data_IF_045671537060
#
_entry.id   IF_045671537060
#
_cell.length_a   1.000
_cell.length_b   1.000
_cell.length_c   1.000
_cell.angle_alpha   90.00
_cell.angle_beta   90.00
_cell.angle_gamma   90.00
#
_symmetry.space_group_name_H-M   'P 1'
#
loop_
_entity.id
_entity.type
_entity.pdbx_description
1 polymer ?
#
# COMPACT_ATOMS: atom_id res chain seq x y z
N UNK A 1 21.61 -7.11 -5.21
CA UNK A 1 21.05 -7.14 -4.11
C UNK A 1 20.05 -5.57 -4.33
N UNK A 2 18.59 -5.84 -3.87
CA UNK A 2 18.02 -4.39 -3.84
C UNK A 2 18.59 -3.78 -2.54
N UNK A 3 18.74 -2.32 -2.60
CA UNK A 3 18.92 -1.54 -1.81
C UNK A 3 18.08 -1.70 -0.66
N UNK A 4 18.46 -1.77 0.81
CA UNK A 4 17.02 -1.59 2.21
C UNK A 4 16.35 -0.50 1.71
N UNK A 5 15.24 -0.69 1.49
CA UNK A 5 14.13 -0.12 1.33
C UNK A 5 13.36 -0.05 0.03
N UNK A 6 14.19 -0.55 -1.13
CA UNK A 6 13.54 -0.90 -2.09
C UNK A 6 12.12 -2.03 -2.22
N UNK A 7 11.06 -1.99 -2.25
CA UNK A 7 10.19 -3.02 -2.35
C UNK A 7 9.57 -3.21 -4.11
N UNK A 8 9.56 -4.58 -4.09
CA UNK A 8 8.84 -4.54 -5.63
C UNK A 8 8.02 -4.54 -5.29
N UNK A 9 6.86 -3.68 -5.85
CA UNK A 9 5.25 -3.73 -6.05
C UNK A 9 4.86 -5.11 -7.19
N UNK A 10 4.00 -5.60 -6.76
CA UNK A 10 3.09 -6.84 -7.23
C UNK A 10 2.79 -6.52 -8.13
N UNK A 11 1.76 -6.83 -9.51
CA UNK A 11 1.50 -6.40 -10.20
C UNK A 11 0.07 -6.02 -10.24
N UNK A 12 -0.49 -6.88 -9.18
CA UNK A 12 -1.87 -7.11 -8.70
C UNK A 12 -1.78 -5.76 -7.65
N UNK A 13 -1.57 -5.28 -7.22
CA UNK A 13 -1.56 -4.30 -6.23
C UNK A 13 -1.34 -3.09 -7.01
N UNK A 14 -0.36 -2.76 -7.59
CA UNK A 14 -0.63 -1.97 -8.92
C UNK A 14 -1.58 -1.48 -9.57
N UNK A 15 -2.34 -2.46 -9.82
CA UNK A 15 -3.69 -2.82 -11.12
C UNK A 15 -4.98 -2.40 -9.70
N UNK A 16 -4.58 -2.73 -8.21
CA UNK A 16 -6.06 -2.40 -7.46
C UNK A 16 -5.90 -1.09 -7.06
N UNK A 17 -4.20 -0.49 -7.20
CA UNK A 17 -4.40 1.50 -7.02
C UNK A 17 -4.99 2.16 -8.01
N UNK A 18 -4.50 1.25 -9.53
CA UNK A 18 -4.68 2.13 -10.62
C UNK A 18 -6.43 2.04 -10.97
N UNK A 19 -7.07 0.73 -10.21
CA UNK A 19 -8.56 0.53 -10.55
C UNK A 19 -9.37 2.04 -9.67
N UNK A 20 -8.54 1.65 -8.36
CA UNK A 20 -9.10 2.97 -7.70
C UNK A 20 -9.30 4.23 -7.59
N UNK A 21 -8.06 4.36 -8.68
CA UNK A 21 -7.80 5.83 -7.96
C UNK A 21 -8.31 6.52 -9.99
N UNK A 22 -8.27 5.48 -10.69
CA UNK A 22 -9.47 5.41 -11.89
C UNK A 22 -9.05 6.29 -13.29
N UNK A 23 -7.67 6.45 -13.49
CA UNK A 23 -7.43 7.31 -14.43
C UNK A 23 -8.33 7.81 -15.56
N UNK A 24 -8.29 8.60 -16.08
CA UNK A 24 -9.57 9.11 -16.98
C UNK A 24 -8.45 10.11 -17.95
N UNK A 25 -9.06 10.03 -19.21
CA UNK A 25 -8.41 10.72 -20.48
C UNK A 25 -8.53 12.05 -20.38
N UNK A 26 -7.52 12.79 -20.02
CA UNK A 26 -7.61 14.45 -19.69
C UNK A 26 -6.79 14.72 -18.20
N UNK A 27 -6.47 13.23 -18.21
CA UNK A 27 -5.80 13.03 -16.85
C UNK A 27 -4.04 13.75 -16.69
N UNK A 28 -4.16 13.98 -15.73
CA UNK A 28 -2.28 14.06 -15.73
C UNK A 28 -1.84 12.96 -14.46
N UNK A 29 -1.04 12.34 -15.07
CA UNK A 29 -0.22 11.04 -13.68
C UNK A 29 0.52 11.27 -13.17
N UNK A 30 1.34 11.11 -12.16
CA UNK A 30 2.20 11.45 -11.55
C UNK A 30 2.74 10.45 -10.29
N UNK A 31 3.90 9.88 -10.81
CA UNK A 31 4.86 8.89 -10.09
C UNK A 31 6.19 9.29 -9.43
N UNK A 32 6.26 9.81 -8.18
CA UNK A 32 7.49 10.24 -7.61
C UNK A 32 8.13 9.93 -7.20
N UNK A 33 8.02 7.56 -7.44
CA UNK A 33 8.95 7.49 -7.14
C UNK A 33 9.16 5.80 -8.24
N UNK A 34 9.40 6.25 -9.32
CA UNK A 34 9.16 6.08 -10.40
C UNK A 34 9.48 4.47 -10.74
N UNK A 35 10.29 4.00 -10.19
CA UNK A 35 11.51 2.69 -10.22
C UNK A 35 11.03 2.60 -11.54
N UNK A 36 10.86 1.15 -11.99
CA UNK A 36 10.50 0.15 -13.49
C UNK A 36 9.44 0.98 -14.19
N UNK A 37 8.76 1.64 -13.25
CA UNK A 37 8.01 2.33 -14.35
C UNK A 37 6.45 1.80 -14.21
N UNK A 38 6.00 0.62 -13.63
CA UNK A 38 4.71 0.05 -13.72
C UNK A 38 3.24 0.05 -12.79
N UNK A 39 3.64 1.64 -12.42
CA UNK A 39 2.64 2.51 -11.78
C UNK A 39 1.66 3.10 -13.48
N UNK A 40 2.70 4.33 -14.04
CA UNK A 40 2.90 4.34 -15.28
C UNK A 40 2.18 4.02 -16.24
N UNK A 41 2.40 2.72 -16.67
CA UNK A 41 2.63 1.44 -17.66
C UNK A 41 0.97 1.03 -17.07
N UNK A 42 0.76 0.84 -15.79
CA UNK A 42 -0.74 0.31 -16.12
C UNK A 42 -1.52 1.22 -15.95
N UNK A 43 -1.48 2.54 -15.63
CA UNK A 43 -2.11 3.32 -15.96
C UNK A 43 -2.67 3.64 -17.05
N UNK A 44 -1.90 3.77 -18.14
CA UNK A 44 -1.75 3.87 -19.37
C UNK A 44 -2.99 2.38 -19.73
N UNK A 45 -2.50 1.60 -19.94
CA UNK A 45 -3.26 0.03 -20.21
C UNK A 45 -4.38 0.23 -19.66
N UNK A 46 -4.76 1.15 -18.43
CA UNK A 46 -6.39 0.91 -17.80
C UNK A 46 -7.18 2.17 -18.71
N UNK A 47 -6.63 3.11 -18.82
CA UNK A 47 -7.23 4.04 -19.66
C UNK A 47 -7.31 3.47 -21.10
N UNK A 48 -6.81 2.83 -21.78
CA UNK A 48 -6.44 2.22 -23.12
C UNK A 48 -7.77 1.26 -23.57
N UNK A 49 -7.74 0.23 -22.05
CA UNK A 49 -8.97 -0.71 -21.93
C UNK A 49 -10.12 -0.10 -21.51
N UNK A 50 -10.30 1.03 -20.93
CA UNK A 50 -12.13 1.63 -20.88
C UNK A 50 -12.03 2.46 -21.72
N UNK A 51 -10.78 3.48 -22.49
CA UNK A 51 -11.85 4.57 -23.38
C UNK A 51 -11.31 4.23 -24.74
N UNK A 52 -10.46 3.63 -25.08
CA UNK A 52 -9.59 2.97 -26.14
C UNK A 52 -8.54 4.20 -26.39
N UNK A 53 -7.59 3.40 -27.75
CA UNK A 53 -6.60 3.89 -28.33
C UNK A 53 -6.24 5.91 -28.26
N UNK A 54 -7.12 6.17 -28.81
CA UNK A 54 -7.37 7.53 -29.14
C UNK A 54 -7.28 8.47 -27.96
N UNK A 55 -8.11 7.47 -26.89
CA UNK A 55 -8.17 8.67 -24.99
C UNK A 55 -6.67 8.59 -24.73
N UNK A 56 -5.31 7.84 -24.90
CA UNK A 56 -3.70 7.95 -24.71
C UNK A 56 -3.97 9.30 -25.55
N UNK A 57 -3.97 9.55 -26.40
CA UNK A 57 -3.80 11.23 -26.75
C UNK A 57 -3.68 11.93 -25.33
N UNK A 58 -4.63 12.25 -24.55
CA UNK A 58 -5.64 12.71 -23.24
C UNK A 58 -4.83 11.94 -22.09
N UNK A 59 -3.79 11.24 -22.02
CA UNK A 59 -3.34 10.87 -20.82
C UNK A 59 -1.97 11.78 -20.74
N UNK A 60 -1.66 12.05 -19.56
CA UNK A 60 -0.49 12.84 -19.36
C UNK A 60 0.71 12.03 -18.56
N UNK A 61 1.80 11.34 -18.44
CA UNK A 61 2.11 10.64 -17.51
C UNK A 61 3.78 11.32 -17.36
N UNK A 62 3.78 11.37 -15.83
CA UNK A 62 4.89 11.29 -15.41
C UNK A 62 5.36 11.09 -14.60
N UNK A 63 6.95 10.64 -14.23
CA UNK A 63 7.84 10.01 -13.04
C UNK A 63 9.05 10.60 -13.25
N UNK A 64 9.44 10.50 -11.94
CA UNK A 64 10.79 10.68 -11.29
C UNK A 64 11.40 9.56 -10.71
N UNK A 65 12.60 9.41 -10.90
CA UNK A 65 13.53 8.38 -10.33
C UNK A 65 14.85 9.05 -9.43
N UNK A 66 15.33 8.32 -8.48
CA UNK A 66 16.51 8.54 -8.47
C UNK A 66 18.26 7.98 -8.51
N UNK A 67 17.61 6.65 -9.14
CA UNK A 67 18.29 5.75 -9.71
C UNK A 67 18.07 5.92 -11.04
N UNK A 68 19.53 6.20 -11.42
CA UNK A 68 19.32 6.68 -13.17
C UNK A 68 19.90 5.04 -13.72
N UNK A 69 20.00 3.86 -13.58
CA UNK A 69 20.20 2.37 -13.91
C UNK A 69 18.62 2.18 -14.02
N UNK A 70 17.81 2.05 -13.16
CA UNK A 70 16.79 1.92 -12.70
C UNK A 70 15.77 2.34 -13.66
N UNK A 71 16.08 4.57 -13.69
CA UNK A 71 15.43 5.13 -15.06
C UNK A 71 15.82 4.32 -16.52
N UNK A 72 16.63 4.09 -16.85
CA UNK A 72 17.26 3.66 -17.67
C UNK A 72 16.56 2.44 -18.36
N UNK A 73 16.29 1.62 -17.32
CA UNK A 73 15.65 0.81 -17.58
C UNK A 73 13.80 0.35 -17.55
N UNK A 74 13.46 1.79 -17.32
CA UNK A 74 11.81 1.80 -17.29
C UNK A 74 11.63 3.03 -18.96
N UNK A 75 12.73 3.68 -18.83
CA UNK A 75 12.47 3.98 -20.61
C UNK A 75 12.45 3.13 -21.49
N UNK A 76 13.15 1.62 -21.02
CA UNK A 76 13.09 0.51 -22.05
C UNK A 76 11.57 0.47 -21.89
N UNK A 77 10.86 -0.31 -20.83
CA UNK A 77 9.81 -0.66 -20.52
C UNK A 77 8.55 0.30 -21.09
N UNK A 78 9.32 1.72 -21.09
CA UNK A 78 8.18 2.52 -21.81
C UNK A 78 8.12 2.25 -23.30
N UNK A 79 9.30 1.81 -24.04
CA UNK A 79 9.62 2.22 -25.72
C UNK A 79 8.94 0.43 -25.93
N UNK A 80 8.76 -0.75 -25.39
CA UNK A 80 8.26 -1.60 -25.39
C UNK A 80 6.96 -1.66 -25.17
N UNK A 81 6.33 -1.08 -24.16
CA UNK A 81 5.22 -0.96 -24.70
C UNK A 81 4.24 0.22 -25.45
N UNK A 82 5.09 0.63 -25.99
CA UNK A 82 4.71 1.85 -27.17
C UNK A 82 4.33 3.24 -26.52
N UNK A 83 4.71 3.16 -25.27
CA UNK A 83 4.41 4.81 -24.60
C UNK A 83 5.85 5.51 -24.68
N UNK A 84 5.55 6.64 -25.66
CA UNK A 84 6.38 7.60 -26.25
C UNK A 84 6.17 9.33 -25.46
N UNK A 85 5.19 9.07 -24.93
CA UNK A 85 4.71 10.96 -24.43
C UNK A 85 4.75 10.94 -23.04
N UNK A 86 5.36 9.33 -22.22
CA UNK A 86 5.87 9.84 -20.53
C UNK A 86 6.58 10.56 -20.37
N UNK A 87 6.46 11.45 -19.55
CA UNK A 87 7.46 12.63 -19.28
C UNK A 87 8.59 12.08 -17.85
N UNK A 88 9.73 11.35 -17.85
CA UNK A 88 11.05 11.33 -17.00
C UNK A 88 11.69 11.81 -16.82
N UNK A 89 12.09 11.70 -15.41
CA UNK A 89 13.26 12.59 -14.87
C UNK A 89 14.00 12.15 -13.96
N UNK A 90 15.15 12.22 -13.90
CA UNK A 90 16.44 11.78 -12.90
C UNK A 90 16.18 12.43 -11.69
N UNK A 91 16.21 12.30 -10.36
CA UNK A 91 16.42 12.50 -9.32
C UNK A 91 16.01 12.04 -7.96
N UNK A 92 15.80 12.97 -6.92
CA UNK A 92 15.48 12.64 -5.46
C UNK A 92 14.21 13.94 -5.48
N UNK A 93 13.00 13.14 -5.32
CA UNK A 93 11.65 13.71 -5.44
C UNK A 93 11.64 14.29 -3.98
N UNK A 94 12.19 13.89 -3.02
CA UNK A 94 12.07 14.55 -1.93
C UNK A 94 12.89 16.33 -1.80
N UNK A 95 13.68 16.27 -2.22
CA UNK A 95 14.86 17.05 -2.09
C UNK A 95 14.91 18.13 -3.38
N UNK A 96 14.28 17.47 -4.62
CA UNK A 96 14.60 17.95 -5.65
C UNK A 96 13.12 17.99 -6.86
N UNK A 97 12.18 17.67 -6.68
CA UNK A 97 10.94 17.93 -7.33
C UNK A 97 11.30 18.83 -8.97
N UNK A 98 11.28 17.56 -10.08
CA UNK A 98 11.94 17.60 -11.26
C UNK A 98 10.38 19.23 -12.42
N UNK A 99 9.37 18.74 -11.76
CA UNK A 99 8.46 19.04 -12.35
C UNK A 99 7.69 20.45 -11.87
N UNK A 100 7.63 21.13 -12.81
CA UNK A 100 7.34 22.60 -11.87
C UNK A 100 6.50 23.20 -12.74
N UNK A 101 5.83 24.13 -13.10
CA UNK A 101 5.11 25.45 -13.65
C UNK A 101 5.65 26.84 -13.07
N UNK A 102 4.82 27.47 -13.86
CA UNK A 102 5.33 29.45 -13.19
C UNK A 102 5.21 29.43 -12.06
N UNK A 103 4.11 29.05 -11.18
CA UNK A 103 3.68 28.95 -10.13
C UNK A 103 3.91 28.37 -8.73
N UNK A 104 4.98 27.51 -9.24
CA UNK A 104 6.02 26.48 -8.65
C UNK A 104 6.04 24.87 -8.42
N UNK A 105 5.26 24.22 -8.00
CA UNK A 105 5.20 22.45 -8.20
C UNK A 105 4.17 22.94 -8.72
N UNK A 106 4.45 21.58 -9.64
CA UNK A 106 3.87 20.99 -11.04
C UNK A 106 2.39 20.40 -9.85
N UNK A 107 1.12 20.41 -10.00
CA UNK A 107 0.18 19.84 -9.91
C UNK A 107 -0.63 18.86 -10.95
N UNK A 108 -1.12 17.51 -10.24
CA UNK A 108 -1.23 16.67 -11.11
C UNK A 108 -3.10 15.99 -10.78
N UNK A 109 -3.65 15.42 -11.70
CA UNK A 109 -5.17 14.84 -11.42
C UNK A 109 -4.67 13.59 -10.38
N UNK A 110 -3.73 12.46 -10.94
CA UNK A 110 -3.78 11.58 -9.96
C UNK A 110 -1.86 11.55 -9.44
N UNK A 111 -1.75 11.51 -8.42
CA UNK A 111 -0.35 10.65 -7.82
C UNK A 111 -0.23 9.61 -7.63
N UNK A 112 0.18 8.69 -7.66
CA UNK A 112 0.14 7.02 -7.85
C UNK A 112 1.71 6.65 -7.39
N UNK A 113 2.20 6.07 -6.46
CA UNK A 113 2.96 5.18 -6.29
C UNK A 113 3.47 4.30 -5.05
N UNK A 114 4.80 3.77 -4.81
CA UNK A 114 5.19 2.59 -3.89
C UNK A 114 6.32 3.35 -3.69
N UNK A 115 6.44 4.23 -2.94
CA UNK A 115 7.74 4.90 -2.46
C UNK A 115 8.27 3.78 -1.43
N UNK A 116 9.96 4.49 -1.29
CA UNK A 116 10.95 3.41 -0.56
C UNK A 116 10.23 3.16 0.96
N UNK A 117 10.06 2.28 1.59
CA UNK A 117 9.15 2.05 3.04
C UNK A 117 10.36 2.47 3.71
N UNK A 118 10.31 2.96 5.11
CA UNK A 118 10.88 3.27 6.12
C UNK A 118 12.42 3.91 5.86
N UNK A 119 12.10 5.11 4.97
CA UNK A 119 13.90 5.51 4.40
C UNK A 119 14.33 6.29 5.36
N UNK A 120 15.76 6.27 5.49
CA UNK A 120 16.00 7.05 6.64
C UNK A 120 16.69 8.22 5.70
N UNK A 121 17.43 9.26 7.04
CA UNK A 121 17.87 10.37 6.26
C UNK A 121 17.15 11.65 5.74
N UNK A 122 16.02 11.45 5.87
CA UNK A 122 14.84 12.61 5.68
C UNK A 122 14.09 13.67 6.95
N UNK A 123 15.29 13.94 7.87
CA UNK A 123 14.77 14.49 8.67
C UNK A 123 14.54 16.32 8.67
N UNK A 124 13.96 16.88 9.57
CA UNK A 124 13.86 18.43 8.97
C UNK A 124 14.91 19.19 8.51
N UNK A 125 16.15 19.16 9.13
CA UNK A 125 17.44 19.35 8.70
C UNK A 125 17.61 19.17 7.69
N UNK A 126 17.42 18.03 6.67
CA UNK A 126 17.72 17.47 5.37
C UNK A 126 16.72 17.71 4.31
N UNK A 127 15.26 18.61 4.61
CA UNK A 127 14.01 18.01 3.71
C UNK A 127 14.04 19.71 3.91
N UNK A 128 14.62 20.95 4.75
CA UNK A 128 14.67 22.16 4.30
C UNK A 128 16.11 22.57 3.10
N UNK A 129 16.74 21.63 2.94
CA UNK A 129 17.79 21.69 1.89
C UNK A 129 17.56 21.56 0.43
N UNK A 130 15.56 21.23 0.23
CA UNK A 130 14.98 20.57 -0.68
C UNK A 130 14.35 21.75 -1.10
N UNK A 131 13.74 21.93 -2.42
CA UNK A 131 12.96 22.71 -2.95
C UNK A 131 11.64 22.84 -2.38
N UNK A 132 11.04 23.65 -2.77
CA UNK A 132 9.21 23.81 -2.22
C UNK A 132 8.93 23.16 -0.70
N UNK A 133 9.94 23.35 0.18
CA UNK A 133 9.62 22.21 1.78
C UNK A 133 8.60 22.74 2.43
N UNK A 134 7.96 24.33 2.59
CA UNK A 134 7.39 24.86 3.12
C UNK A 134 5.59 24.43 2.35
N UNK A 135 5.80 24.69 1.09
CA UNK A 135 4.39 23.84 0.65
C UNK A 135 4.20 22.21 0.81
N UNK A 136 5.33 21.51 1.04
CA UNK A 136 5.22 20.70 0.58
C UNK A 136 5.33 19.74 2.14
N UNK A 137 5.87 20.08 3.42
CA UNK A 137 5.60 19.30 4.38
C UNK A 137 5.47 20.57 5.45
N UNK A 138 3.95 20.88 5.42
CA UNK A 138 3.51 21.56 6.03
C UNK A 138 2.75 21.58 7.15
N UNK A 139 2.55 20.06 7.57
CA UNK A 139 1.88 19.11 8.34
C UNK A 139 3.09 18.81 9.28
N UNK A 140 4.24 19.22 8.70
CA UNK A 140 5.66 19.11 9.76
C UNK A 140 6.61 17.91 9.01
N UNK A 141 7.78 17.52 9.71
CA UNK A 141 8.80 17.15 9.15
C UNK A 141 9.16 15.57 9.87
N UNK A 142 9.33 14.89 8.92
CA UNK A 142 9.81 13.43 9.44
C UNK A 142 10.78 12.69 10.02
N UNK A 143 10.43 12.15 11.13
CA UNK A 143 12.01 11.78 12.03
C UNK A 143 13.13 11.62 11.08
N UNK A 144 13.92 11.12 11.51
CA UNK A 144 15.40 10.52 10.53
C UNK A 144 14.84 8.78 10.09
N UNK A 145 14.27 8.37 11.11
CA UNK A 145 14.22 7.07 10.52
C UNK A 145 13.83 6.41 9.90
N UNK A 146 12.60 7.32 9.28
CA UNK A 146 11.40 7.10 8.12
C UNK A 146 10.77 8.37 7.64
N UNK A 147 10.81 8.48 6.63
CA UNK A 147 10.92 9.30 5.38
C UNK A 147 9.23 8.89 4.76
N UNK A 148 8.30 8.18 5.48
CA UNK A 148 6.99 7.86 4.61
C UNK A 148 5.81 8.75 4.69
N UNK A 149 5.39 10.03 5.91
CA UNK A 149 5.34 10.75 5.74
C UNK A 149 5.48 12.18 4.70
N UNK A 150 6.90 12.14 4.69
CA UNK A 150 7.43 13.17 3.66
C UNK A 150 6.76 13.00 2.29
N UNK A 151 6.81 11.71 2.01
CA UNK A 151 6.34 10.76 0.88
C UNK A 151 5.18 11.47 0.43
N UNK A 152 4.30 11.09 1.45
CA UNK A 152 2.51 11.15 1.87
C UNK A 152 2.83 12.93 1.55
N UNK A 153 2.84 13.49 2.53
CA UNK A 153 3.16 14.58 2.16
C UNK A 153 3.51 15.19 0.60
N UNK A 154 4.71 14.98 -0.01
CA UNK A 154 5.12 15.17 -1.36
C UNK A 154 3.81 15.05 -2.65
N UNK A 155 3.65 13.93 -2.15
CA UNK A 155 2.44 13.21 -2.98
C UNK A 155 1.08 14.04 -2.71
N UNK A 156 1.01 14.52 -1.27
CA UNK A 156 -0.39 15.31 -1.19
C UNK A 156 -0.48 16.84 -2.12
N UNK A 157 0.93 17.31 -1.64
CA UNK A 157 1.02 18.39 -2.31
C UNK A 157 1.16 18.64 -3.97
N UNK A 158 1.15 17.36 -4.48
CA UNK A 158 1.50 17.37 -5.96
C UNK A 158 0.10 17.04 -6.70
N UNK A 159 -1.25 16.83 -5.64
CA UNK A 159 -2.54 16.60 -6.34
C UNK A 159 -3.29 17.90 -6.55
N UNK A 160 -3.93 17.86 -7.57
CA UNK A 160 -4.44 19.63 -7.95
C UNK A 160 -5.54 19.61 -6.23
N UNK A 161 -5.99 20.92 -5.94
CA UNK A 161 -6.92 21.22 -5.22
C UNK A 161 -8.39 20.91 -5.39
N UNK A 162 -8.68 20.98 -6.44
CA UNK A 162 -10.07 20.67 -6.77
C UNK A 162 -10.52 19.04 -7.32
N UNK A 163 -9.38 18.67 -7.95
CA UNK A 163 -9.92 17.04 -8.67
C UNK A 163 -8.41 15.95 -8.52
N UNK A 164 -7.72 16.69 -7.67
CA UNK A 164 -6.49 16.27 -6.95
C UNK A 164 -6.87 14.61 -6.58
N UNK A 165 -6.55 13.38 -6.62
CA UNK A 165 -6.41 12.16 -5.98
C UNK A 165 -4.85 11.60 -5.69
N UNK A 166 -4.99 10.93 -4.55
CA UNK A 166 -3.57 10.34 -4.01
C UNK A 166 -4.19 9.00 -3.77
N UNK A 167 -3.31 8.12 -3.99
CA UNK A 167 -2.56 6.54 -3.92
C UNK A 167 -1.57 6.05 -3.85
N UNK A 168 -1.45 5.83 -2.67
CA UNK A 168 0.08 5.50 -2.10
C UNK A 168 0.52 3.63 -1.47
N UNK A 169 1.20 2.91 -1.88
CA UNK A 169 1.20 1.68 -1.02
C UNK A 169 2.20 2.40 0.13
N UNK A 170 2.40 1.85 1.33
CA UNK A 170 2.83 2.31 2.26
C UNK A 170 3.19 0.73 3.52
N UNK A 171 3.87 0.77 4.36
CA UNK A 171 3.98 0.12 5.50
C UNK A 171 3.01 0.48 6.29
N UNK A 172 2.63 -0.49 7.00
CA UNK A 172 1.34 -0.73 7.92
C UNK A 172 1.96 0.47 9.08
N UNK A 173 3.24 0.01 9.61
CA UNK A 173 3.55 0.75 10.71
C UNK A 173 3.50 2.11 10.65
N UNK A 174 3.39 2.91 9.56
CA UNK A 174 3.65 4.52 9.43
C UNK A 174 2.01 5.04 9.65
N UNK A 175 1.13 3.75 10.13
CA UNK A 175 -0.22 4.56 10.05
C UNK A 175 -0.52 4.43 12.08
N UNK A 176 0.20 4.42 12.59
CA UNK A 176 0.41 3.89 14.27
C UNK A 176 1.72 4.16 14.87
N UNK A 177 2.51 4.59 14.58
CA UNK A 177 3.53 5.18 15.20
C UNK A 177 3.49 6.16 15.67
N UNK A 178 4.32 6.79 16.78
CA UNK A 178 4.04 7.72 17.82
C UNK A 178 4.90 8.96 17.51
N UNK A 179 5.36 9.98 17.70
CA UNK A 179 6.04 10.56 17.71
C UNK A 179 6.01 11.81 16.82
N UNK A 180 6.55 11.97 16.25
CA UNK A 180 6.87 12.90 14.83
C UNK A 180 5.54 12.45 13.28
N UNK A 181 5.68 11.38 13.41
CA UNK A 181 4.73 10.86 12.70
C UNK A 181 2.82 10.96 13.12
N UNK A 182 2.94 10.60 14.42
CA UNK A 182 1.46 10.57 15.05
C UNK A 182 1.01 12.50 14.83
N UNK A 183 1.89 13.20 15.29
CA UNK A 183 1.98 14.60 14.87
C UNK A 183 1.46 14.99 13.14
N UNK A 184 1.68 14.57 12.14
CA UNK A 184 2.28 14.68 10.78
C UNK A 184 0.55 14.05 10.79
N UNK A 185 0.29 12.45 10.81
CA UNK A 185 -0.97 11.93 10.65
C UNK A 185 -1.98 12.76 11.31
N UNK A 186 -2.40 13.16 12.77
CA UNK A 186 -3.09 14.06 13.15
C UNK A 186 -3.61 15.23 12.43
N UNK A 187 -2.79 15.91 11.84
CA UNK A 187 -2.60 17.17 11.41
C UNK A 187 -3.23 16.68 10.30
N UNK A 188 -3.05 16.08 9.12
CA UNK A 188 -3.41 15.28 7.76
C UNK A 188 -4.91 15.13 8.08
N UNK A 189 -5.46 14.15 9.09
CA UNK A 189 -6.65 13.91 9.45
C UNK A 189 -7.39 15.15 10.20
N UNK A 190 -7.06 15.99 10.66
CA UNK A 190 -7.45 17.30 11.44
C UNK A 190 -8.15 18.17 9.74
N UNK A 191 -7.40 18.50 8.49
CA UNK A 191 -7.53 18.79 7.62
C UNK A 191 -8.31 17.84 6.53
N UNK A 192 -8.92 17.07 6.78
CA UNK A 192 -9.66 16.29 5.97
C UNK A 192 -9.29 15.25 4.88
N UNK A 193 -8.00 15.20 4.91
CA UNK A 193 -7.64 15.15 3.79
C UNK A 193 -7.21 13.26 3.53
N UNK A 194 -7.57 12.38 4.13
CA UNK A 194 -7.70 11.46 4.22
C UNK A 194 -8.88 10.64 3.82
N UNK A 195 -9.49 9.84 2.85
CA UNK A 195 -10.21 9.08 2.14
C UNK A 195 -10.59 7.86 2.34
N UNK A 196 -9.50 6.85 2.36
CA UNK A 196 -9.83 5.28 2.58
C UNK A 196 -8.21 4.49 3.14
N UNK A 197 -8.68 4.36 3.93
CA UNK A 197 -7.38 3.78 4.49
C UNK A 197 -7.65 1.81 4.23
N UNK A 198 -6.73 0.73 3.37
CA UNK A 198 -6.95 -0.38 3.02
C UNK A 198 -5.70 -1.38 3.37
N UNK A 199 -5.62 -1.92 4.36
CA UNK A 199 -4.98 -3.20 5.07
C UNK A 199 -4.71 -3.88 3.67
N UNK A 200 -4.11 -4.56 3.49
CA UNK A 200 -3.93 -5.80 2.37
C UNK A 200 -2.95 -7.15 3.04
N UNK A 201 -2.93 -8.47 2.39
CA UNK A 201 -2.97 -9.43 2.93
C UNK A 201 -1.52 -9.43 3.20
N UNK A 202 -0.57 -10.40 4.21
CA UNK A 202 0.28 -10.30 4.32
C UNK A 202 1.41 -11.21 3.31
N UNK A 203 2.86 -11.19 3.12
CA UNK A 203 3.59 -12.28 1.64
C UNK A 203 2.81 -11.72 0.57
N UNK A 204 2.43 -10.53 0.33
CA UNK A 204 2.49 -9.82 -0.73
C UNK A 204 3.22 -9.19 -1.33
N UNK A 205 4.42 -9.01 -0.85
CA UNK A 205 5.40 -8.36 -1.37
C UNK A 205 6.93 -9.45 -1.14
N UNK A 206 7.66 -9.46 -2.26
CA UNK A 206 8.78 -10.35 -1.47
C UNK A 206 10.35 -9.70 -0.95
N UNK A 207 10.38 -8.87 -0.35
CA UNK A 207 11.23 -8.13 0.34
C UNK A 207 10.79 -8.60 1.51
N UNK A 208 9.36 -8.51 2.04
CA UNK A 208 8.90 -8.16 3.39
C UNK A 208 7.86 -9.30 3.63
N UNK A 209 7.60 -9.78 5.46
CA UNK A 209 6.54 -10.48 5.32
C UNK A 209 5.73 -9.66 6.22
N UNK A 210 5.83 -8.11 6.23
CA UNK A 210 5.14 -7.45 6.83
C UNK A 210 3.85 -7.02 5.73
N UNK A 211 2.46 -6.91 6.69
CA UNK A 211 1.47 -5.99 5.50
C UNK A 211 1.96 -4.81 4.83
N UNK A 212 1.59 -4.32 4.00
CA UNK A 212 1.68 -3.42 3.59
C UNK A 212 -0.06 -2.71 3.54
N UNK A 213 -0.28 -1.46 3.21
CA UNK A 213 -1.44 -0.67 3.14
C UNK A 213 -1.40 0.47 2.16
N UNK A 214 -2.49 0.55 1.77
CA UNK A 214 -3.21 1.36 0.35
C UNK A 214 -3.63 2.74 1.38
N UNK A 215 -3.03 3.99 1.30
CA UNK A 215 -3.46 4.84 1.72
C UNK A 215 -4.26 5.99 0.70
N UNK A 216 -5.38 6.18 0.35
CA UNK A 216 -6.27 7.32 -0.60
C UNK A 216 -6.23 8.46 0.03
N UNK A 217 -5.95 9.91 -0.45
CA UNK A 217 -5.78 11.33 -0.12
C UNK A 217 -6.96 12.22 -1.41
N UNK A 218 -7.70 12.60 -0.68
CA UNK A 218 -8.00 13.79 -1.49
C UNK A 218 -8.67 15.05 -0.70
N UNK A 219 -8.27 15.84 -1.20
CA UNK A 219 -8.50 17.65 -1.17
C UNK A 219 -9.44 17.91 -0.99
N UNK A 220 -10.39 16.95 -1.89
CA UNK A 220 -12.05 17.79 -2.31
C UNK A 220 -12.65 16.84 -2.34
N UNK A 221 -12.58 16.38 -1.47
CA UNK A 221 -14.01 14.79 -1.12
C UNK A 221 -14.92 14.75 -1.64
N UNK A 222 -16.07 13.98 -2.08
CA UNK A 222 -17.46 14.40 -2.00
C UNK A 222 -18.28 14.41 -0.48
N UNK A 223 -19.13 15.49 -0.87
CA UNK A 223 -20.02 15.90 0.35
C UNK A 223 -20.27 14.76 1.67
N UNK A 224 -20.56 13.24 0.66
CA UNK A 224 -21.19 12.68 1.42
C UNK A 224 -20.17 11.63 2.23
N UNK A 225 -18.30 12.21 2.17
CA UNK A 225 -17.49 11.43 2.57
C UNK A 225 -16.66 12.59 3.59
N UNK A 226 -16.83 13.99 3.35
CA UNK A 226 -16.11 14.74 4.29
C UNK A 226 -16.52 13.98 6.04
N UNK A 227 -15.30 14.57 6.51
CA UNK A 227 -15.36 13.95 8.02
C UNK A 227 -15.31 12.73 8.06
N UNK A 228 -15.00 11.66 7.36
CA UNK A 228 -15.15 10.46 7.35
C UNK A 228 -13.59 9.33 6.63
N UNK A 229 -13.32 8.62 7.20
CA UNK A 229 -12.28 7.50 6.50
C UNK A 229 -12.97 6.32 6.34
N UNK A 230 -12.77 5.75 5.14
CA UNK A 230 -13.51 4.79 4.86
C UNK A 230 -12.55 3.47 5.45
N UNK A 231 -12.15 2.28 6.39
CA UNK A 231 -11.31 0.95 6.33
C UNK A 231 -11.44 0.19 5.88
N UNK A 232 -10.84 -0.36 5.19
CA UNK A 232 -11.03 -1.85 4.41
C UNK A 232 -10.02 -2.77 5.15
N UNK A 233 -10.52 -3.77 5.74
CA UNK A 233 -9.59 -5.11 6.06
C UNK A 233 -9.68 -5.99 4.79
N UNK A 234 -8.64 -5.46 3.77
CA UNK A 234 -8.76 -6.65 3.02
C UNK A 234 -7.63 -8.44 3.08
N UNK A 235 -7.19 -8.27 4.42
CA UNK A 235 -6.12 -9.30 4.65
C UNK A 235 -6.51 -10.66 4.90
N UNK A 236 -8.01 -10.75 4.42
CA UNK A 236 -7.99 -12.32 4.41
C UNK A 236 -8.50 -12.24 2.66
N UNK A 237 -8.33 -11.40 1.38
CA UNK A 237 -9.17 -11.56 0.30
C UNK A 237 -7.28 -11.48 -0.62
N UNK A 238 -6.83 -13.08 -0.39
CA UNK A 238 -5.86 -13.45 -1.51
C UNK A 238 -6.11 -14.90 -1.90
N UNK A 239 -5.47 -15.45 -2.81
CA UNK A 239 -4.77 -16.53 -2.75
C UNK A 239 -3.43 -16.86 -2.28
N UNK A 240 -3.36 -18.37 -2.27
CA UNK A 240 -1.68 -18.69 -2.53
C UNK A 240 -0.69 -18.43 -4.00
N UNK A 241 0.09 -17.74 -3.98
CA UNK A 241 0.90 -17.18 -5.44
C UNK A 241 1.07 -18.47 -5.79
N UNK A 242 0.62 -19.17 -7.35
CA UNK A 242 1.11 -20.43 -8.29
C UNK A 242 2.32 -20.93 -8.39
N UNK A 243 3.44 -19.65 -8.36
CA UNK A 243 4.66 -20.29 -8.91
C UNK A 243 5.97 -20.07 -7.13
N UNK A 244 5.62 -19.27 -6.06
CA UNK A 244 5.29 -18.83 -4.82
C UNK A 244 5.51 -19.51 -3.82
N UNK A 245 5.31 -20.70 -3.17
CA UNK A 245 4.63 -20.84 -1.76
C UNK A 245 4.92 -20.15 -1.03
N UNK A 246 5.93 -18.95 -0.53
CA UNK A 246 6.05 -18.22 0.48
C UNK A 246 5.14 -16.92 0.29
N UNK A 247 4.92 -16.89 -0.93
CA UNK A 247 3.74 -15.02 -1.07
C UNK A 247 2.57 -15.98 -1.58
N UNK A 248 1.61 -14.56 -0.86
CA UNK A 248 0.00 -14.84 -1.38
C UNK A 248 -0.10 -13.79 -2.80
N UNK A 249 -1.24 -13.91 -3.19
CA UNK A 249 -1.15 -12.78 -4.55
C UNK A 249 -3.09 -12.45 -4.59
N UNK A 250 -3.48 -11.24 -5.07
CA UNK A 250 -4.37 -10.52 -4.88
C UNK A 250 -5.46 -11.71 -6.48
N UNK A 251 -6.25 -13.03 -6.14
CA UNK A 251 -6.78 -12.60 -7.33
C UNK A 251 -7.86 -11.33 -7.67
N UNK A 252 -8.37 -11.75 -9.15
CA UNK A 252 -9.30 -10.70 -9.62
C UNK A 252 -10.26 -10.56 -9.13
N UNK A 253 -10.89 -11.62 -7.97
CA UNK A 253 -12.24 -11.19 -7.51
C UNK A 253 -11.77 -10.97 -6.16
N UNK A 254 -10.75 -10.45 -5.33
CA UNK A 254 -10.17 -10.21 -4.67
C UNK A 254 -9.85 -8.56 -4.32
N UNK A 255 -9.45 -8.19 -5.83
CA UNK A 255 -9.56 -6.62 -6.49
C UNK A 255 -10.57 -6.09 -6.54
N UNK A 256 -11.72 -7.21 -6.94
CA UNK A 256 -13.33 -6.04 -7.83
C UNK A 256 -14.16 -6.35 -6.15
N UNK A 257 -13.63 -7.16 -5.39
CA UNK A 257 -13.93 -6.70 -4.22
C UNK A 257 -13.99 -5.63 -3.28
N UNK A 258 -12.47 -4.88 -3.14
CA UNK A 258 -11.83 -4.10 -2.43
C UNK A 258 -12.25 -2.71 -3.23
N UNK A 259 -12.09 -2.78 -4.94
CA UNK A 259 -12.40 -1.68 -5.57
C UNK A 259 -14.26 -1.02 -5.73
N UNK A 260 -14.91 -2.08 -5.56
CA UNK A 260 -16.36 -2.19 -5.08
C UNK A 260 -16.48 -1.40 -4.12
N UNK A 261 -15.71 -1.96 -2.61
CA UNK A 261 -16.22 -1.51 -1.75
C UNK A 261 -16.08 0.09 -1.06
N UNK A 262 -14.91 0.44 -1.98
CA UNK A 262 -14.19 1.66 -2.04
C UNK A 262 -15.09 3.05 -2.69
N UNK A 263 -15.78 2.19 -3.79
CA UNK A 263 -16.38 3.06 -4.78
C UNK A 263 -17.82 3.41 -4.02
N UNK A 264 -18.21 2.15 -3.75
CA UNK A 264 -19.79 2.43 -2.83
C UNK A 264 -19.87 3.17 -1.92
N UNK A 265 -18.59 2.92 -1.08
CA UNK A 265 -18.24 3.88 0.33
C UNK A 265 -18.93 3.43 1.15
N UNK A 266 -18.92 1.93 1.68
CA UNK A 266 -20.08 1.61 2.45
C UNK A 266 -19.17 0.79 3.64
N UNK A 267 -20.19 0.16 4.24
CA UNK A 267 -20.16 -0.57 5.58
C UNK A 267 -20.15 -1.95 5.18
N UNK A 268 -19.63 -3.09 5.49
CA UNK A 268 -19.63 -4.70 5.02
C UNK A 268 -18.91 -5.10 6.62
N UNK A 269 -19.60 -5.79 7.04
CA UNK A 269 -19.72 -6.63 8.21
C UNK A 269 -18.50 -7.04 8.26
N UNK A 270 -17.25 -7.07 8.90
CA UNK A 270 -15.68 -7.71 9.03
C UNK A 270 -15.10 -7.46 7.80
N UNK A 271 -15.54 -6.20 6.70
CA UNK A 271 -14.73 -5.97 5.36
C UNK A 271 -14.52 -4.64 5.78
N UNK A 272 -15.50 -3.81 5.67
CA UNK A 272 -15.13 -2.58 5.73
C UNK A 272 -16.36 -1.21 6.62
N UNK A 273 -15.60 -0.25 6.99
CA UNK A 273 -16.14 0.88 8.12
C UNK A 273 -15.75 2.02 8.06
N UNK A 274 -16.83 2.70 8.04
CA UNK A 274 -16.91 4.03 8.05
C UNK A 274 -16.81 4.80 9.06
N UNK A 275 -15.56 5.72 9.46
CA UNK A 275 -15.26 6.07 11.00
C UNK A 275 -14.79 7.82 11.01
N UNK A 276 -15.91 8.26 11.55
CA UNK A 276 -15.89 9.74 11.59
C UNK A 276 -14.79 10.27 12.41
N UNK A 277 -14.68 11.39 12.66
CA UNK A 277 -13.26 12.43 12.70
C UNK A 277 -13.27 12.02 14.92
N UNK A 278 -14.17 12.12 15.32
CA UNK A 278 -14.69 12.58 17.11
C UNK A 278 -13.68 10.42 17.27
N UNK A 279 -13.74 9.50 16.57
CA UNK A 279 -13.86 8.53 16.95
C UNK A 279 -11.99 7.97 16.43
N UNK A 280 -11.57 8.69 15.75
CA UNK A 280 -10.68 8.62 14.91
C UNK A 280 -9.58 9.63 15.95
N UNK A 281 -9.85 10.52 16.32
CA UNK A 281 -9.79 11.11 17.58
C UNK A 281 -9.09 10.55 19.18
N UNK A 282 -10.77 9.90 19.17
CA UNK A 282 -10.50 9.20 20.94
C UNK A 282 -9.66 7.87 20.79
N UNK A 283 -9.04 7.46 19.45
CA UNK A 283 -7.97 6.45 19.23
C UNK A 283 -6.66 7.28 18.82
N UNK A 284 -6.29 8.26 19.44
CA UNK A 284 -5.41 8.84 18.85
C UNK A 284 -5.08 9.04 17.99
N UNK A 285 -5.87 9.63 16.54
CA UNK A 285 -5.68 9.47 15.41
C UNK A 285 -4.78 7.94 14.61
N UNK A 286 -4.93 7.14 15.56
CA UNK A 286 -4.17 5.68 15.03
C UNK A 286 -5.05 5.26 14.09
N UNK A 287 -4.67 5.06 12.54
CA UNK A 287 -4.97 4.13 11.41
C UNK A 287 -5.06 3.51 11.44
N UNK A 288 -4.54 1.92 11.89
CA UNK A 288 -4.46 0.94 12.35
C UNK A 288 -5.52 0.23 12.03
N UNK A 289 -6.00 -0.45 10.58
CA UNK A 289 -7.35 -0.68 9.85
C UNK A 289 -8.20 -1.46 11.28
N UNK A 290 -6.89 -2.55 11.09
CA UNK A 290 -7.31 -3.76 12.75
C UNK A 290 -8.31 -3.15 14.09
N UNK A 291 -7.76 -1.76 14.28
CA UNK A 291 -8.73 -1.36 15.27
C UNK A 291 -10.04 -0.79 15.03
N UNK A 292 -10.16 -0.53 13.90
CA UNK A 292 -12.15 -0.41 13.77
C UNK A 292 -12.76 -1.64 12.42
N UNK A 293 -12.19 -2.62 11.94
CA UNK A 293 -12.64 -3.40 11.34
C UNK A 293 -11.63 -4.81 11.67
N UNK A 294 -13.08 -5.31 11.98
CA UNK A 294 -12.94 -7.11 12.46
C UNK A 294 -13.07 -7.73 11.57
N UNK A 295 -11.94 -8.76 10.80
CA UNK A 295 -12.80 -9.89 10.10
C UNK A 295 -13.56 -10.73 10.73
N UNK A 296 -14.63 -11.49 10.35
CA UNK A 296 -15.37 -12.43 10.55
C UNK A 296 -14.57 -13.54 11.11
N UNK A 297 -14.27 -14.05 12.17
CA UNK A 297 -13.84 -15.37 12.50
C UNK A 297 -14.51 -16.56 11.84
N UNK A 298 -14.60 -16.92 11.17
CA UNK A 298 -14.90 -18.31 10.68
C UNK A 298 -14.95 -18.51 12.02
N UNK A 299 -16.05 -18.91 13.01
CA UNK A 299 -15.86 -19.54 14.05
C UNK A 299 -16.13 -21.16 13.76
N UNK A 300 -14.89 -21.54 13.76
CA UNK A 300 -14.89 -22.82 12.99
C UNK A 300 -15.65 -23.46 14.21
N UNK A 301 -16.48 -23.98 14.06
CA UNK A 301 -17.86 -25.07 14.73
C UNK A 301 -16.83 -26.07 15.22
N UNK A 302 -15.83 -25.80 16.05
CA UNK A 302 -14.98 -26.70 16.94
C UNK A 302 -16.34 -28.06 18.02
N UNK A 303 -16.38 -28.67 17.51
CA UNK A 303 -16.91 -29.50 18.43
C UNK A 303 -16.03 -29.96 19.46
N UNK A 304 -16.17 -29.53 20.42
CA UNK A 304 -14.76 -30.16 21.74
C UNK A 304 -15.27 -31.12 21.91
N UNK A 305 -15.94 -32.05 21.79
CA UNK A 305 -16.20 -33.77 22.03
C UNK A 305 -15.43 -34.56 20.55
N UNK A 306 -15.80 -33.78 19.67
CA UNK A 306 -14.85 -34.41 18.84
C UNK A 306 -13.53 -34.88 18.85
N UNK A 307 -12.56 -32.90 18.98
CA UNK A 307 -11.61 -32.87 19.28
C UNK A 307 -11.09 -33.29 20.30
N UNK A 308 -11.59 -33.48 21.39
CA UNK A 308 -11.01 -34.33 22.75
C UNK A 308 -11.37 -35.78 22.38
N UNK A 309 -11.93 -36.17 21.74
CA UNK A 309 -12.07 -37.68 21.42
C UNK A 309 -10.54 -37.93 20.19
N UNK A 310 -10.45 -37.12 19.53
CA UNK A 310 -8.99 -37.16 18.45
C UNK A 310 -7.59 -37.09 19.20
N UNK A 311 -7.93 -36.31 20.57
CA UNK A 311 -6.66 -36.02 21.24
C UNK A 311 -6.42 -37.36 21.87
N UNK A 312 -7.58 -37.50 22.88
CA UNK A 312 -7.12 -39.02 23.50
C UNK A 312 -7.33 -39.99 22.79
N UNK A 313 -7.43 -40.55 21.21
CA UNK A 313 -6.84 -41.13 20.21
C UNK A 313 -5.38 -40.82 19.92
N UNK A 314 -4.59 -39.68 19.98
CA UNK A 314 -3.36 -39.33 19.29
C UNK A 314 -2.34 -39.77 20.64
N UNK A 315 -3.08 -39.74 21.71
CA UNK A 315 -2.16 -39.85 23.01
C UNK A 315 -1.83 -41.37 23.48
N UNK A 316 -3.17 -41.95 23.04
CA UNK A 316 -3.24 -43.51 22.75
C UNK A 316 -2.22 -43.93 22.05
N UNK A 317 -2.02 -43.94 20.82
CA UNK A 317 -1.37 -44.05 19.73
C UNK A 317 0.07 -44.03 20.06
N UNK A 318 0.49 -42.91 20.85
CA UNK A 318 1.79 -42.02 20.96
C UNK A 318 1.95 -43.23 22.44
N UNK A 319 1.52 -44.00 23.25
CA UNK A 319 1.72 -44.37 23.92
C UNK A 319 2.57 -45.70 23.50
N UNK A 320 1.51 -46.49 22.51
CA UNK A 320 1.60 -47.54 21.68
C UNK A 320 3.27 -47.92 21.12
N UNK A 321 3.24 -46.46 20.82
CA UNK A 321 4.61 -46.45 19.81
C UNK A 321 5.66 -46.09 20.81
N UNK A 322 5.57 -45.91 22.02
CA UNK A 322 6.62 -45.64 23.05
C UNK A 322 7.17 -47.02 23.46
N UNK A 323 6.16 -47.86 23.86
CA UNK A 323 6.08 -49.06 24.26
C UNK A 323 6.72 -49.66 22.95
N UNK A 324 6.55 -49.75 21.97
CA UNK A 324 7.28 -50.52 20.68
C UNK A 324 8.55 -50.07 20.92
N UNK A 325 8.99 -48.57 21.09
CA UNK A 325 10.12 -48.54 20.95
C UNK A 325 11.37 -48.80 22.36
N UNK A 326 10.50 -48.43 23.14
CA UNK A 326 11.13 -49.32 24.80
C UNK A 326 11.68 -50.97 24.23
N UNK A 327 10.41 -52.01 23.75
CA UNK A 327 10.95 -52.71 23.34
C UNK A 327 12.22 -53.29 22.53
N UNK A 328 12.59 -52.51 21.04
CA UNK A 328 13.28 -52.25 20.00
C UNK A 328 14.50 -52.07 20.93
N UNK A 329 14.57 -51.22 21.83
CA UNK A 329 15.76 -50.60 22.91
C UNK A 329 16.39 -52.22 23.93
N UNK A 330 15.60 -52.48 24.37
CA UNK A 330 15.73 -53.87 25.22
C UNK A 330 15.71 -54.57 24.30
N UNK A 331 15.97 -55.36 23.14
CA UNK A 331 16.37 -56.15 22.46
C UNK A 331 17.67 -55.91 21.43
N UNK A 332 17.99 -54.63 21.69
CA UNK A 332 19.25 -54.20 21.22
C UNK A 332 20.20 -54.08 21.99
N UNK A 333 19.88 -53.91 23.09
CA UNK A 333 20.62 -53.71 24.67
C UNK A 333 21.27 -55.07 25.61
N UNK A 334 20.02 -56.08 24.72
CA UNK A 334 20.41 -57.64 25.44
C UNK A 334 21.01 -58.04 23.90
N UNK A 335 21.43 -57.69 23.14
CA UNK A 335 22.41 -58.37 22.47
C UNK A 335 23.86 -57.92 22.45
N UNK A 336 24.53 -57.25 23.40
CA UNK A 336 25.31 -56.56 23.54
C UNK A 336 26.06 -56.57 24.94
#
# INVERSE_FOLDING_TARGET
>A
KAKEGEIYTPREVIRLLVEILDPKPGDSVYDPAYGSGGMLITAYQHVENEYGKEALNRLFLFGQEVNYKTLALSKMNLYIHDIRNAQVAQGDSLLYPKFKDKEGLKKFNVVIANPPWNQDGYDEETLKKGEFWKERFEYGFTPRQSADWAWIQHMLASAHEKDGRVGVVIDNGCLFRGGKEKAIRSAVIGADRIEAVILLPEKLFYNTGAPGAILILNKNKPADRKGKILFINASQEYQQHPDVRKLNQLADSNIDKIVKAYRDFKEIDGFSRIVGYDELKDNDFNLNVTLYVFPEEETENIDVLKEWEELRQLEKEILETEAKIESYLKEIYKEG
#
